data_IF_666551481676
#
_entry.id   IF_666551481676
#
_cell.length_a   1.000
_cell.length_b   1.000
_cell.length_c   1.000
_cell.angle_alpha   90.00
_cell.angle_beta   90.00
_cell.angle_gamma   90.00
#
_symmetry.space_group_name_H-M   'P 1'
#
loop_
_entity.id
_entity.type
_entity.pdbx_description
1 polymer ?
#
# COMPACT_ATOMS: atom_id res chain seq x y z
N UNK A 1 19.09 13.04 -6.67
CA UNK A 1 17.75 13.16 -6.64
C UNK A 1 17.29 12.20 -6.95
N UNK A 2 16.99 10.93 -6.96
CA UNK A 2 16.52 9.85 -7.45
C UNK A 2 14.71 9.58 -6.70
N UNK A 3 14.45 9.98 -6.03
CA UNK A 3 12.85 9.33 -5.18
C UNK A 3 11.63 9.23 -5.57
N UNK A 4 11.41 10.32 -6.80
CA UNK A 4 10.08 10.89 -7.11
C UNK A 4 9.20 9.54 -8.12
N UNK A 5 10.02 8.68 -8.51
CA UNK A 5 8.80 7.76 -9.46
C UNK A 5 8.32 6.76 -8.59
N UNK A 6 8.62 6.52 -7.10
CA UNK A 6 8.09 4.94 -6.63
C UNK A 6 6.87 6.07 -5.31
N UNK A 7 7.39 7.65 -5.32
CA UNK A 7 5.84 7.78 -4.79
C UNK A 7 4.83 8.34 -5.47
N UNK A 8 4.94 8.78 -7.33
CA UNK A 8 4.46 8.04 -7.92
C UNK A 8 3.36 7.26 -8.54
N UNK A 9 4.16 6.25 -7.92
CA UNK A 9 3.76 4.71 -8.21
C UNK A 9 2.56 4.66 -7.21
N UNK A 10 3.05 4.74 -6.16
CA UNK A 10 1.93 5.01 -4.87
C UNK A 10 0.76 5.64 -4.95
N UNK A 11 0.51 6.75 -5.35
CA UNK A 11 0.02 7.78 -6.06
C UNK A 11 -0.76 6.95 -7.35
N UNK A 12 -0.23 6.16 -8.21
CA UNK A 12 -1.00 6.10 -9.57
C UNK A 12 -1.48 4.56 -9.10
N UNK A 13 -1.13 3.29 -8.38
CA UNK A 13 -1.61 2.46 -7.75
C UNK A 13 -3.09 2.64 -6.95
N UNK A 14 -2.83 3.51 -6.35
CA UNK A 14 -4.14 3.93 -5.08
C UNK A 14 -5.32 4.79 -6.79
N UNK A 15 -5.34 5.64 -7.38
CA UNK A 15 -6.01 5.71 -8.41
C UNK A 15 -6.07 5.14 -9.35
N UNK A 16 -5.56 4.53 -10.07
CA UNK A 16 -6.21 3.61 -10.99
C UNK A 16 -7.03 2.21 -10.49
N UNK A 17 -6.96 1.98 -9.10
CA UNK A 17 -7.48 0.80 -8.16
C UNK A 17 -9.23 1.57 -7.89
N UNK A 18 -8.94 2.83 -7.47
CA UNK A 18 -9.95 3.00 -7.47
C UNK A 18 -10.91 3.71 -9.08
N UNK A 19 -10.70 3.55 -10.00
CA UNK A 19 -11.26 3.60 -10.82
C UNK A 19 -12.68 2.85 -10.75
N UNK A 20 -13.67 3.23 -11.87
CA UNK A 20 -15.24 2.62 -11.56
C UNK A 20 -15.21 1.05 -12.54
N UNK A 21 -14.29 1.32 -13.30
CA UNK A 21 -14.20 -0.02 -14.42
C UNK A 21 -13.48 -0.92 -13.53
N UNK A 22 -13.12 -0.95 -12.08
CA UNK A 22 -12.24 -1.65 -11.20
C UNK A 22 -13.39 -2.36 -10.54
N UNK A 23 -13.83 -4.07 -10.66
CA UNK A 23 -14.36 -4.60 -9.82
C UNK A 23 -14.06 -4.54 -8.70
N UNK A 24 -14.65 -4.06 -7.00
CA UNK A 24 -14.52 -4.36 -6.10
C UNK A 24 -15.61 -5.60 -5.39
N UNK A 25 -14.31 -6.45 -5.24
CA UNK A 25 -15.01 -7.79 -4.25
C UNK A 25 -15.23 -7.60 -2.96
N UNK A 26 -14.18 -6.78 -1.93
CA UNK A 26 -14.10 -6.81 -0.58
C UNK A 26 -14.48 -5.22 -0.70
N UNK A 27 -14.62 -5.25 1.05
CA UNK A 27 -15.45 -3.83 1.48
C UNK A 27 -13.99 -2.89 1.22
N UNK A 28 -14.52 -1.18 1.61
CA UNK A 28 -13.77 -0.72 1.40
C UNK A 28 -12.45 -0.35 2.09
N UNK A 29 -12.25 -0.97 3.51
CA UNK A 29 -11.66 -1.02 4.38
C UNK A 29 -10.41 -1.88 3.99
N UNK A 30 -10.72 -3.06 3.08
CA UNK A 30 -9.46 -4.04 2.40
C UNK A 30 -8.69 -2.91 1.70
N UNK A 31 -9.37 -2.46 0.25
CA UNK A 31 -8.65 -1.33 -0.15
C UNK A 31 -7.69 -0.43 0.19
N UNK A 32 -8.51 0.62 1.34
CA UNK A 32 -7.46 1.61 2.30
C UNK A 32 -6.47 1.05 2.99
N UNK A 33 -6.65 -0.46 3.47
CA UNK A 33 -5.38 -1.06 4.50
C UNK A 33 -4.14 -1.22 2.87
N UNK A 34 -4.94 -2.18 2.21
CA UNK A 34 -3.66 -2.21 0.94
C UNK A 34 -3.17 -1.18 0.49
N UNK A 35 -3.26 0.20 0.58
CA UNK A 35 -3.14 0.93 -0.37
C UNK A 35 -1.86 2.00 1.44
N UNK A 36 -2.34 1.51 2.27
CA UNK A 36 -1.39 2.05 3.29
C UNK A 36 -0.18 0.91 3.40
N UNK A 37 -0.60 -0.28 3.30
CA UNK A 37 0.82 -0.94 3.19
C UNK A 37 1.54 -1.02 2.27
N UNK A 38 0.97 -0.64 1.03
CA UNK A 38 1.98 -0.48 0.02
C UNK A 38 2.64 0.97 0.10
N UNK A 39 2.36 1.83 0.33
CA UNK A 39 3.28 3.26 1.02
C UNK A 39 3.87 2.76 1.64
N UNK A 40 3.89 1.79 3.02
CA UNK A 40 4.61 1.72 4.15
C UNK A 40 6.29 0.59 3.13
N UNK A 41 5.72 -0.18 2.81
CA UNK A 41 6.62 -0.87 1.97
C UNK A 41 7.68 -0.21 1.27
N UNK A 42 6.57 0.53 0.16
CA UNK A 42 7.73 1.76 -0.33
C UNK A 42 8.46 2.41 0.30
N UNK A 43 8.08 3.42 1.52
CA UNK A 43 9.11 3.96 2.32
C UNK A 43 10.26 3.33 2.82
N UNK A 44 9.97 1.69 3.46
CA UNK A 44 10.78 0.21 4.22
C UNK A 44 12.19 0.35 2.74
N UNK A 45 11.48 0.05 1.84
CA UNK A 45 12.55 0.07 0.28
C UNK A 45 13.83 1.37 0.57
N UNK A 46 12.97 2.47 0.80
CA UNK A 46 14.42 3.25 0.37
C UNK A 46 14.82 3.85 1.81
N UNK A 47 14.36 3.70 2.86
CA UNK A 47 14.72 4.09 4.04
C UNK A 47 15.21 3.36 4.75
N UNK A 48 15.09 1.85 4.62
CA UNK A 48 15.07 0.42 5.35
C UNK A 48 14.93 0.89 6.73
N UNK A 49 14.19 1.24 7.12
CA UNK A 49 13.23 1.46 7.94
C UNK A 49 11.97 0.98 8.53
N UNK A 50 11.64 -0.09 8.82
CA UNK A 50 10.59 -1.54 8.77
C UNK A 50 9.46 -1.24 9.83
N UNK A 51 8.40 -0.37 9.35
CA UNK A 51 7.09 0.04 10.11
C UNK A 51 6.78 -1.32 10.99
N UNK A 52 7.22 -2.48 10.43
CA UNK A 52 6.51 -3.98 10.69
C UNK A 52 7.56 -4.32 11.22
N UNK A 53 7.88 -4.40 12.39
CA UNK A 53 8.81 -4.92 13.64
C UNK A 53 8.49 -6.97 13.50
N UNK A 54 9.15 -7.42 13.38
CA UNK A 54 9.62 -8.96 13.45
C UNK A 54 8.16 -9.41 14.50
N UNK A 55 7.01 -9.99 13.87
CA UNK A 55 6.12 -10.02 14.70
C UNK A 55 4.76 -9.68 14.58
N UNK A 56 4.65 -8.89 13.63
CA UNK A 56 3.25 -8.08 14.04
C UNK A 56 2.85 -7.71 12.70
N UNK A 57 2.23 -9.17 11.84
CA UNK A 57 1.14 -8.68 10.64
C UNK A 57 -0.26 -9.37 11.53
N UNK A 58 -0.91 -8.28 11.27
CA UNK A 58 -2.01 -8.28 11.70
C UNK A 58 -2.82 -9.47 10.66
N UNK A 59 -3.33 -10.39 11.57
CA UNK A 59 -3.83 -11.66 11.39
C UNK A 59 -4.71 -11.68 10.10
N UNK A 60 -4.35 -11.76 8.76
CA UNK A 60 -5.44 -12.03 7.62
C UNK A 60 -6.27 -12.71 8.45
N UNK A 61 -7.76 -12.69 8.41
CA UNK A 61 -8.80 -13.04 8.58
C UNK A 61 -9.03 -14.55 9.11
N UNK A 62 -9.50 -15.08 10.37
CA UNK A 62 -10.58 -16.29 10.13
C UNK A 62 -11.83 -15.81 10.16
#
# INVERSE_FOLDING_TARGET
>A
MGGGRFWYLDGFVRDWATHPNVPREHASDYYERAFTRFGDLASWYFTGASPYQSGSLPAFGE
#
